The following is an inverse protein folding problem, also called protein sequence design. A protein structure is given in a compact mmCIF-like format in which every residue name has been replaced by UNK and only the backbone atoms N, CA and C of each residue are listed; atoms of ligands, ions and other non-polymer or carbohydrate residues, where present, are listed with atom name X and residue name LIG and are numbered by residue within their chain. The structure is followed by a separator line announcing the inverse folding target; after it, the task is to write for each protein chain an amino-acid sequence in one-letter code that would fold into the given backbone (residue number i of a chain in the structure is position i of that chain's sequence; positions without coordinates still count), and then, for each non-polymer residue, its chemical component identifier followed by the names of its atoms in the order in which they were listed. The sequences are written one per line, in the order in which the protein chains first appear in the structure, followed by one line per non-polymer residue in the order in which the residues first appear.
data_IF_798537232065
#
_entry.id   IF_798537232065
#
_cell.length_a   1.000
_cell.length_b   1.000
_cell.length_c   1.000
_cell.angle_alpha   90.00
_cell.angle_beta   90.00
_cell.angle_gamma   90.00
#
_symmetry.space_group_name_H-M   'P 1'
#
loop_
_entity.id
_entity.type
_entity.pdbx_description
1 polymer ?
#
# COMPACT_ATOMS: atom_id res chain seq x y z
N UNK A 1 24.97 16.15 -4.00
CA UNK A 1 23.77 17.08 -3.30
C UNK A 1 22.66 17.13 -4.46
N UNK A 2 22.82 18.47 -5.45
CA UNK A 2 22.34 18.85 -6.78
C UNK A 2 22.89 17.87 -7.58
N UNK A 3 24.09 17.22 -7.77
CA UNK A 3 24.43 16.11 -8.84
C UNK A 3 23.92 14.57 -8.36
N UNK A 4 23.49 14.39 -6.84
CA UNK A 4 23.07 13.20 -6.97
C UNK A 4 21.47 13.27 -7.08
N UNK A 5 20.38 14.36 -6.88
CA UNK A 5 19.33 14.68 -7.73
C UNK A 5 18.71 14.45 -8.80
N UNK A 6 19.41 14.94 -9.17
CA UNK A 6 20.07 15.25 -10.83
C UNK A 6 20.39 13.87 -11.30
N UNK A 7 21.19 13.07 -10.99
CA UNK A 7 21.17 11.89 -11.51
C UNK A 7 20.23 10.97 -11.07
N UNK A 8 18.98 10.46 -9.88
CA UNK A 8 18.28 10.41 -9.32
C UNK A 8 16.98 10.47 -10.26
N UNK A 9 16.93 12.23 -10.65
CA UNK A 9 15.31 12.17 -11.08
C UNK A 9 15.83 12.20 -12.69
N UNK A 10 16.84 12.19 -13.26
CA UNK A 10 17.07 12.80 -14.72
C UNK A 10 17.37 14.21 -15.32
N UNK A 11 16.67 15.08 -14.25
CA UNK A 11 16.69 16.09 -14.63
C UNK A 11 18.32 17.00 -14.80
N UNK A 12 18.16 18.16 -15.58
CA UNK A 12 19.69 18.79 -15.65
C UNK A 12 19.78 19.53 -13.99
N UNK A 13 21.07 19.42 -13.61
CA UNK A 13 21.54 20.41 -12.22
C UNK A 13 20.86 21.75 -12.09
N UNK A 14 20.59 22.56 -13.76
CA UNK A 14 20.15 23.57 -13.39
C UNK A 14 18.07 23.80 -13.53
N UNK A 15 18.08 22.68 -13.93
CA UNK A 15 16.30 22.36 -13.46
C UNK A 15 16.25 21.94 -12.06
N UNK A 16 17.86 21.32 -11.05
CA UNK A 16 17.04 20.79 -10.02
C UNK A 16 17.34 22.03 -9.17
N UNK A 17 18.42 22.95 -9.17
CA UNK A 17 18.57 24.01 -8.85
C UNK A 17 17.03 25.40 -8.45
N UNK A 18 16.49 24.95 -9.71
CA UNK A 18 15.68 26.02 -9.92
C UNK A 18 14.25 25.42 -8.82
N UNK A 19 14.09 24.24 -8.98
CA UNK A 19 13.20 23.51 -8.39
C UNK A 19 12.89 23.53 -6.83
N UNK A 20 14.44 23.54 -6.35
CA UNK A 20 14.60 23.45 -5.02
C UNK A 20 15.23 25.04 -4.73
N UNK A 21 15.28 25.94 -5.50
CA UNK A 21 14.84 27.05 -5.38
C UNK A 21 13.47 27.55 -4.60
N UNK A 22 12.63 27.17 -5.31
CA UNK A 22 10.80 27.32 -5.84
C UNK A 22 10.19 26.96 -3.86
N UNK A 23 11.05 25.44 -4.06
CA UNK A 23 10.61 25.16 -2.59
C UNK A 23 11.35 25.28 -1.44
N UNK A 24 12.38 25.95 -1.36
CA UNK A 24 13.34 26.21 -0.25
C UNK A 24 12.13 27.99 0.04
N UNK A 25 12.13 28.64 -1.11
CA UNK A 25 10.79 29.67 -0.91
C UNK A 25 9.64 29.73 0.03
N UNK A 26 9.12 28.43 -1.09
CA UNK A 26 8.05 28.23 -0.12
C UNK A 26 7.75 27.80 0.98
N UNK A 27 9.34 27.72 1.64
CA UNK A 27 9.16 27.40 2.71
C UNK A 27 8.85 25.57 3.25
N UNK A 28 9.06 24.59 1.79
CA UNK A 28 9.02 22.66 2.03
C UNK A 28 10.53 22.76 2.28
N UNK A 29 11.30 23.34 1.97
CA UNK A 29 12.79 22.71 2.23
C UNK A 29 13.66 23.81 2.50
N UNK A 30 14.85 23.56 3.90
CA UNK A 30 15.87 24.17 3.66
C UNK A 30 17.18 24.49 3.08
N UNK A 31 17.77 25.26 2.87
CA UNK A 31 18.91 25.68 1.98
C UNK A 31 20.01 25.42 2.86
N UNK A 32 21.16 24.36 3.47
CA UNK A 32 22.09 24.80 3.65
C UNK A 32 23.14 24.97 3.18
N UNK A 33 24.90 24.78 3.47
CA UNK A 33 25.91 25.39 2.45
C UNK A 33 26.22 24.09 1.63
N UNK A 34 25.93 22.84 1.48
CA UNK A 34 25.95 21.61 1.12
C UNK A 34 24.71 20.98 1.16
N UNK A 35 23.51 20.90 1.99
CA UNK A 35 22.33 19.79 1.70
C UNK A 35 21.37 20.87 1.85
N UNK A 36 20.06 19.51 1.50
CA UNK A 36 18.64 20.66 1.29
C UNK A 36 18.27 19.32 2.29
N UNK A 37 17.07 20.08 3.14
CA UNK A 37 16.54 19.18 4.11
C UNK A 37 14.75 19.51 4.24
N UNK A 38 14.49 18.53 4.51
CA UNK A 38 12.94 18.75 4.22
C UNK A 38 12.39 19.36 5.70
N UNK A 39 11.72 20.36 5.29
CA UNK A 39 11.02 21.26 6.26
C UNK A 39 9.61 20.65 6.84
N UNK A 40 9.01 20.87 8.30
CA UNK A 40 7.46 20.24 9.19
C UNK A 40 6.52 20.56 7.67
N UNK A 41 6.17 21.72 7.16
CA UNK A 41 5.36 22.00 6.40
C UNK A 41 5.33 21.45 5.21
N UNK A 42 6.04 20.36 5.38
CA UNK A 42 5.35 19.18 3.87
C UNK A 42 5.00 18.13 4.20
N UNK A 43 4.22 18.37 5.37
CA UNK A 43 3.60 17.32 6.05
C UNK A 43 2.08 18.11 6.04
N UNK A 44 1.67 19.04 5.51
CA UNK A 44 0.59 19.99 5.53
C UNK A 44 -0.23 19.65 3.82
N UNK A 45 1.15 19.22 2.81
CA UNK A 45 0.63 18.21 1.33
C UNK A 45 -0.16 16.81 2.05
N UNK A 46 0.56 16.19 2.71
CA UNK A 46 0.08 14.96 2.56
C UNK A 46 -1.13 15.00 3.90
N UNK A 47 -1.19 15.81 4.76
CA UNK A 47 -2.79 16.15 5.63
C UNK A 47 -3.86 16.81 4.46
N UNK A 48 -3.43 17.49 4.00
CA UNK A 48 -4.10 18.22 2.74
C UNK A 48 -4.96 16.82 1.97
N UNK A 49 -4.25 15.84 1.49
CA UNK A 49 -4.54 14.73 0.58
C UNK A 49 -5.29 13.56 1.20
N UNK A 50 -4.75 13.41 2.57
CA UNK A 50 -5.66 13.06 3.61
C UNK A 50 -7.14 12.89 3.88
N UNK A 51 -6.82 14.47 4.05
CA UNK A 51 -8.26 15.22 4.56
C UNK A 51 -9.32 15.51 3.41
N UNK A 52 -8.60 15.27 2.00
CA UNK A 52 -9.80 15.84 1.19
C UNK A 52 -9.94 14.16 0.01
N UNK A 53 -9.57 13.27 1.12
CA UNK A 53 -9.79 11.87 1.14
C UNK A 53 -10.62 11.12 1.87
N UNK A 54 -11.80 11.29 1.73
CA UNK A 54 -13.39 10.58 2.65
C UNK A 54 -12.56 8.75 2.86
N UNK A 55 -12.11 8.58 2.27
CA UNK A 55 -11.64 7.39 2.14
C UNK A 55 -10.61 6.81 3.85
N UNK A 56 -9.98 7.17 4.00
CA UNK A 56 -8.46 7.24 4.71
C UNK A 56 -9.55 7.85 6.11
N UNK A 57 -10.21 9.60 6.81
CA UNK A 57 -10.75 9.51 6.84
C UNK A 57 -12.19 8.27 7.95
N UNK A 58 -12.92 7.54 6.84
CA UNK A 58 -13.99 6.49 7.58
C UNK A 58 -12.83 5.38 7.61
N UNK A 59 -12.09 5.25 7.15
CA UNK A 59 -11.45 3.59 7.21
C UNK A 59 -10.62 3.35 8.57
N UNK A 60 -10.28 4.74 9.24
CA UNK A 60 -9.81 4.76 10.32
C UNK A 60 -9.90 4.52 11.86
N UNK A 61 -11.69 4.71 11.95
CA UNK A 61 -12.64 4.09 12.94
C UNK A 61 -13.07 2.42 12.76
N UNK A 62 -12.84 2.01 11.83
CA UNK A 62 -13.44 0.68 11.15
C UNK A 62 -11.85 -0.30 11.58
N UNK A 63 -10.56 0.06 10.87
CA UNK A 63 -9.40 -0.67 11.10
C UNK A 63 -9.39 -0.53 12.42
N UNK A 64 -9.59 0.15 13.31
CA UNK A 64 -9.02 0.11 14.95
C UNK A 64 -9.83 -1.08 15.51
N UNK A 65 -11.64 -0.95 15.38
CA UNK A 65 -12.07 -2.08 15.42
C UNK A 65 -11.77 -3.62 15.15
N UNK A 66 -11.47 -3.71 14.14
CA UNK A 66 -10.92 -4.79 13.95
C UNK A 66 -9.51 -5.07 14.06
N UNK A 67 -8.59 -4.28 14.17
CA UNK A 67 -7.65 -4.34 14.73
C UNK A 67 -7.64 -5.30 16.14
N UNK A 68 -8.60 -4.37 17.26
CA UNK A 68 -8.78 -5.13 18.36
C UNK A 68 -9.36 -6.33 18.34
N UNK A 69 -10.35 -6.77 17.22
CA UNK A 69 -11.66 -8.11 17.10
C UNK A 69 -10.16 -9.15 16.74
N UNK A 70 -8.99 -9.10 15.92
CA UNK A 70 -8.09 -9.32 15.13
C UNK A 70 -6.96 -10.13 15.92
N UNK A 71 -7.03 -8.88 16.86
CA UNK A 71 -4.98 -8.79 17.18
C UNK A 71 -4.18 -9.00 16.85
N UNK A 72 -4.08 -8.28 15.40
CA UNK A 72 -3.26 -7.97 14.20
C UNK A 72 -3.20 -6.91 13.74
N UNK A 73 -2.56 -6.27 12.74
CA UNK A 73 -2.57 -4.94 12.63
C UNK A 73 -2.93 -5.17 11.01
N UNK A 74 -3.89 -3.71 10.43
CA UNK A 74 -4.64 -4.08 10.02
C UNK A 74 -4.93 -2.51 9.27
N UNK A 75 -4.64 -2.36 7.72
CA UNK A 75 -4.59 -1.33 6.79
C UNK A 75 -5.39 -1.35 5.47
N UNK A 76 -5.62 -0.07 5.17
CA UNK A 76 -6.14 0.33 3.78
C UNK A 76 -5.10 0.93 3.24
N UNK A 77 -4.96 0.32 1.58
CA UNK A 77 -3.81 0.72 0.35
C UNK A 77 -4.75 1.18 -0.60
N UNK A 78 -4.14 1.97 -1.47
CA UNK A 78 -4.18 2.11 -2.98
C UNK A 78 -3.53 1.51 -3.81
N UNK A 79 -3.95 1.45 -5.09
CA UNK A 79 -2.89 1.13 -6.31
C UNK A 79 -2.17 2.52 -6.97
N UNK A 80 -0.77 3.23 -6.77
CA UNK A 80 -0.53 3.69 -7.15
C UNK A 80 0.91 3.71 -7.58
N UNK A 81 0.50 3.75 -9.26
CA UNK A 81 1.81 3.03 -10.48
C UNK A 81 2.06 1.60 -9.79
N UNK A 82 3.20 1.28 -9.86
CA UNK A 82 3.56 -0.07 -9.28
C UNK A 82 3.54 -0.38 -7.96
N UNK A 83 3.28 0.18 -6.95
CA UNK A 83 3.12 -0.12 -5.86
C UNK A 83 1.61 0.68 -5.35
N UNK A 84 1.56 -0.03 -4.30
CA UNK A 84 0.70 0.24 -3.05
C UNK A 84 0.90 1.34 -2.12
N UNK A 85 -0.10 2.36 -1.85
CA UNK A 85 0.04 3.66 -0.97
C UNK A 85 -0.82 2.80 0.20
N UNK A 86 -0.13 3.36 1.39
CA UNK A 86 -1.14 2.94 2.63
C UNK A 86 -1.88 4.51 3.27
N UNK A 87 -3.25 4.55 2.97
CA UNK A 87 -3.71 5.77 3.44
C UNK A 87 -4.90 5.44 4.57
N UNK A 88 -4.55 4.74 5.40
CA UNK A 88 -5.09 3.98 7.07
C UNK A 88 -4.47 2.68 7.05
N UNK A 89 -4.20 3.04 8.44
CA UNK A 89 -3.42 1.82 9.06
C UNK A 89 -3.88 1.86 11.02
N UNK A 90 -4.19 0.39 11.46
CA UNK A 90 -4.50 0.51 12.24
C UNK A 90 -2.93 -0.91 13.18
N UNK A 91 -2.67 -0.69 14.38
CA UNK A 91 -1.53 -1.55 14.60
C UNK A 91 -1.59 -1.85 15.84
N UNK A 92 -1.09 -3.14 16.41
CA UNK A 92 -0.75 -3.89 17.56
C UNK A 92 0.42 -3.08 18.15
N UNK A 93 0.80 -3.08 19.50
CA UNK A 93 2.40 -2.57 19.91
C UNK A 93 3.20 -4.03 19.37
N UNK A 94 2.69 -5.06 18.75
CA UNK A 94 3.87 -6.12 18.23
C UNK A 94 4.31 -5.67 16.59
N UNK A 95 5.57 -5.06 16.60
CA UNK A 95 5.88 -5.05 15.09
C UNK A 95 5.88 -6.14 14.64
N UNK A 96 5.36 -6.40 13.33
CA UNK A 96 5.22 -7.67 12.56
C UNK A 96 6.39 -7.59 11.38
N UNK A 97 7.26 -6.64 10.94
CA UNK A 97 8.05 -6.44 9.79
C UNK A 97 9.99 -5.87 10.66
N UNK A 98 10.43 -5.77 9.94
CA UNK A 98 11.46 -5.33 9.57
C UNK A 98 11.87 -4.22 9.59
N UNK A 99 9.89 -3.03 8.67
CA UNK A 99 10.45 -1.63 8.14
C UNK A 99 9.18 -1.51 9.04
N UNK A 100 9.19 -0.12 9.63
CA UNK A 100 8.10 0.64 10.16
C UNK A 100 7.05 1.33 9.36
N UNK A 101 5.75 0.23 8.96
CA UNK A 101 5.11 1.05 7.88
C UNK A 101 4.32 1.60 8.80
N UNK A 102 4.13 3.18 7.97
CA UNK A 102 2.68 3.79 8.33
C UNK A 102 2.57 4.63 7.17
N UNK A 103 1.29 5.50 7.25
CA UNK A 103 0.62 5.98 6.21
C UNK A 103 1.92 6.85 5.39
N UNK A 104 1.65 6.44 4.08
CA UNK A 104 2.32 7.16 3.30
C UNK A 104 3.06 5.81 2.78
N UNK A 105 3.85 5.15 3.12
CA UNK A 105 4.58 3.64 2.96
C UNK A 105 4.34 3.57 1.96
N UNK A 106 4.97 2.72 1.05
CA UNK A 106 5.28 2.43 -0.11
C UNK A 106 5.35 0.57 -0.54
N UNK A 107 4.69 -0.31 -1.16
CA UNK A 107 5.15 -1.54 -0.99
C UNK A 107 5.16 -1.74 -1.96
N UNK A 108 6.15 -2.91 -2.77
CA UNK A 108 5.44 -3.74 -4.52
C UNK A 108 3.91 -4.25 -4.64
N UNK A 109 2.92 -3.91 -5.73
CA UNK A 109 2.01 -4.47 -5.48
C UNK A 109 1.85 -5.64 -5.86
N UNK A 110 3.10 -6.39 -7.06
CA UNK A 110 3.01 -7.83 -7.24
C UNK A 110 2.86 -8.67 -5.89
N UNK A 111 3.75 -8.60 -4.59
CA UNK A 111 3.99 -9.48 -3.51
C UNK A 111 3.62 -9.11 -2.56
N UNK A 112 2.21 -8.25 -2.59
CA UNK A 112 1.40 -7.96 -1.11
C UNK A 112 -0.02 -8.38 -1.97
N UNK A 113 -0.45 -8.91 -0.28
CA UNK A 113 -2.13 -9.26 -0.29
C UNK A 113 -2.89 -7.93 -0.91
N UNK A 114 -3.17 -6.94 -0.39
CA UNK A 114 -3.73 -5.79 -1.11
C UNK A 114 -3.38 -5.07 -2.35
N UNK A 115 -1.61 -5.56 -2.67
CA UNK A 115 -2.11 -5.27 -4.24
C UNK A 115 -2.62 -5.99 -5.24
N UNK A 116 -2.13 -7.74 -4.91
CA UNK A 116 -2.70 -8.54 -5.60
C UNK A 116 -4.54 -8.23 -5.79
N UNK A 117 -4.98 -7.70 -4.88
CA UNK A 117 -6.63 -7.67 -4.62
C UNK A 117 -6.73 -6.05 -5.62
N UNK A 118 -6.32 -5.35 -5.42
CA UNK A 118 -5.84 -4.09 -6.32
C UNK A 118 -5.89 -4.43 -7.87
N UNK A 119 -4.43 -5.35 -8.39
CA UNK A 119 -4.21 -5.74 -9.85
C UNK A 119 -5.37 -6.71 -10.28
N UNK A 120 -5.83 -7.26 -9.08
CA UNK A 120 -7.06 -8.94 -9.94
C UNK A 120 -8.54 -7.82 -10.20
N UNK A 121 -8.68 -6.71 -9.88
CA UNK A 121 -9.62 -5.89 -10.44
C UNK A 121 -9.49 -4.71 -11.48
N UNK A 122 -8.11 -4.37 -11.56
CA UNK A 122 -7.77 -3.53 -13.20
C UNK A 122 -8.37 -3.89 -14.51
N UNK A 123 -8.63 -2.98 -15.36
CA UNK A 123 -8.84 -3.89 -16.87
C UNK A 123 -8.05 -4.55 -17.13
N UNK A 124 -8.07 -4.61 -18.46
CA UNK A 124 -6.72 -5.33 -19.34
C UNK A 124 -5.72 -4.32 -19.47
N UNK A 125 -6.31 -3.08 -19.74
CA UNK A 125 -5.34 -1.84 -20.31
C UNK A 125 -4.40 -1.67 -18.93
N UNK A 126 -5.22 -1.26 -17.78
CA UNK A 126 -4.52 -0.96 -16.80
C UNK A 126 -3.59 -2.05 -16.51
N UNK A 127 -3.83 -2.99 -16.79
CA UNK A 127 -3.03 -4.32 -16.12
C UNK A 127 -1.96 -4.37 -17.25
N UNK A 128 -2.45 -3.82 -18.66
CA UNK A 128 -1.09 -3.76 -19.66
C UNK A 128 0.36 -3.16 -19.50
N UNK A 129 -0.21 -1.67 -18.68
CA UNK A 129 0.69 -0.35 -18.56
C UNK A 129 1.23 -1.02 -17.24
N UNK A 130 0.68 -1.50 -16.40
CA UNK A 130 1.25 -2.01 -15.08
C UNK A 130 2.68 -2.83 -15.55
N UNK A 131 2.12 -4.15 -16.20
CA UNK A 131 3.25 -4.92 -16.71
C UNK A 131 4.27 -4.45 -17.15
N UNK A 132 4.10 -3.44 -17.77
CA UNK A 132 5.00 -2.68 -18.92
C UNK A 132 5.76 -2.38 -18.03
N UNK A 133 5.79 -1.16 -16.54
CA UNK A 133 6.25 -0.45 -15.64
C UNK A 133 6.97 -1.39 -14.41
N UNK A 134 6.25 -2.38 -13.96
CA UNK A 134 6.78 -3.00 -12.65
C UNK A 134 8.04 -4.09 -12.93
N UNK A 135 8.95 -3.81 -12.42
CA UNK A 135 10.12 -5.05 -11.99
C UNK A 135 9.54 -5.78 -10.77
N UNK A 136 9.73 -7.36 -10.95
CA UNK A 136 9.66 -8.44 -10.31
C UNK A 136 10.74 -8.66 -9.88
N UNK A 137 11.50 -8.35 -8.32
CA UNK A 137 12.55 -8.39 -7.55
C UNK A 137 12.03 -9.25 -6.96
N UNK A 138 12.33 -10.89 -6.67
CA UNK A 138 12.36 -12.05 -5.59
C UNK A 138 13.30 -11.49 -4.31
N UNK A 139 11.90 -10.87 -3.09
CA UNK A 139 12.41 -10.48 -1.96
C UNK A 139 12.62 -11.68 -0.97
N UNK A 140 12.17 -12.89 -1.76
CA UNK A 140 12.18 -14.23 -0.73
C UNK A 140 12.08 -15.42 -1.98
N UNK A 141 12.40 -16.85 -1.44
CA UNK A 141 12.77 -17.82 -2.16
C UNK A 141 10.88 -17.68 -2.71
N UNK A 142 10.25 -17.22 -2.12
CA UNK A 142 8.50 -17.80 -2.40
C UNK A 142 7.61 -16.64 -3.44
N UNK A 143 8.88 -15.99 -3.52
CA UNK A 143 8.13 -14.24 -4.28
C UNK A 143 7.93 -14.36 -5.98
N UNK A 144 6.70 -14.82 -6.10
CA UNK A 144 6.11 -14.72 -7.51
C UNK A 144 6.77 -13.71 -8.65
N UNK A 145 8.05 -13.43 -9.45
CA UNK A 145 8.49 -12.85 -9.62
C UNK A 145 8.08 -13.53 -11.39
N UNK A 146 7.21 -14.27 -11.72
CA UNK A 146 6.91 -14.76 -13.29
C UNK A 146 5.56 -14.00 -13.47
N UNK A 147 5.46 -13.43 -14.64
CA UNK A 147 4.51 -12.25 -15.14
C UNK A 147 3.35 -13.40 -15.73
N UNK A 148 3.41 -14.66 -16.12
CA UNK A 148 2.42 -15.81 -16.02
C UNK A 148 1.63 -15.89 -14.92
N UNK A 149 2.94 -16.86 -13.84
CA UNK A 149 2.10 -16.96 -12.69
C UNK A 149 1.30 -16.17 -12.01
N UNK A 150 2.24 -14.41 -12.09
CA UNK A 150 1.18 -13.79 -11.11
C UNK A 150 -0.43 -13.11 -11.91
N UNK A 151 -0.59 -13.28 -13.47
CA UNK A 151 -1.70 -13.09 -13.93
C UNK A 151 -2.96 -14.19 -13.67
N UNK A 152 -2.38 -15.84 -13.79
CA UNK A 152 -3.01 -17.06 -13.00
C UNK A 152 -3.01 -16.61 -11.44
N UNK A 153 -2.63 -15.99 -10.83
CA UNK A 153 -3.07 -15.53 -9.01
C UNK A 153 -3.88 -14.67 -9.42
N UNK A 154 -3.60 -13.38 -10.31
CA UNK A 154 -4.38 -12.36 -10.21
C UNK A 154 -6.28 -12.87 -10.28
N UNK A 155 -6.11 -13.73 -11.78
CA UNK A 155 -7.84 -14.68 -12.06
C UNK A 155 -7.76 -15.19 -10.60
N UNK A 156 -7.29 -16.44 -10.22
CA UNK A 156 -7.63 -16.70 -8.79
C UNK A 156 -8.18 -15.73 -7.74
N UNK A 157 -7.52 -14.85 -7.41
CA UNK A 157 -7.86 -13.87 -6.45
C UNK A 157 -9.58 -12.71 -6.73
N UNK A 158 -9.61 -13.02 -8.46
CA UNK A 158 -10.78 -12.12 -8.76
C UNK A 158 -11.80 -12.92 -8.57
N UNK A 159 -11.67 -14.80 -8.74
CA UNK A 159 -12.65 -15.63 -8.65
C UNK A 159 -13.13 -15.78 -6.98
N UNK A 160 -11.79 -15.67 -5.83
CA UNK A 160 -12.36 -15.90 -4.56
C UNK A 160 -12.78 -14.73 -3.71
N UNK A 161 -11.98 -12.99 -4.56
CA UNK A 161 -12.72 -12.01 -4.25
C UNK A 161 -11.82 -11.88 -2.87
N UNK A 162 -10.57 -12.36 -2.42
CA UNK A 162 -9.75 -12.15 -1.80
C UNK A 162 -8.43 -12.45 -1.86
N UNK A 163 -7.37 -12.02 -1.38
CA UNK A 163 -5.87 -12.45 -2.00
C UNK A 163 -5.12 -12.78 -0.51
N UNK A 164 -4.25 -14.10 -0.36
CA UNK A 164 -3.39 -14.56 0.55
C UNK A 164 -2.28 -14.59 0.00
N UNK A 165 -0.63 -13.79 0.44
CA UNK A 165 0.19 -13.64 0.68
C UNK A 165 0.96 -14.02 1.65
N UNK A 166 1.58 -15.21 1.19
CA UNK A 166 2.74 -16.28 2.59
C UNK A 166 4.32 -16.05 2.48
N UNK A 167 4.60 -15.20 2.95
CA UNK A 167 6.08 -14.59 3.12
C UNK A 167 6.71 -14.70 2.05
N UNK A 168 6.40 -13.70 1.09
CA UNK A 168 6.75 -13.37 -0.51
C UNK A 168 7.45 -12.26 -0.13
N UNK A 169 6.98 -10.81 0.54
CA UNK A 169 7.50 -9.76 0.78
C UNK A 169 8.67 -9.90 1.76
N UNK A 170 8.48 -10.59 2.97
CA UNK A 170 9.42 -10.61 3.95
C UNK A 170 9.26 -11.71 4.57
N UNK A 171 10.10 -13.04 5.06
CA UNK A 171 10.24 -13.96 5.50
C UNK A 171 9.41 -13.93 7.05
N UNK A 172 8.17 -14.79 7.70
CA UNK A 172 7.45 -14.70 8.38
C UNK A 172 6.54 -13.76 8.24
N UNK A 173 6.10 -12.76 7.34
CA UNK A 173 5.25 -11.87 7.35
C UNK A 173 3.93 -12.72 6.36
N UNK A 174 3.06 -12.94 6.67
CA UNK A 174 1.34 -13.49 6.07
C UNK A 174 0.81 -12.44 6.06
N UNK A 175 -0.51 -12.30 5.15
CA UNK A 175 -1.06 -11.47 4.73
C UNK A 175 -2.46 -11.92 4.08
N UNK A 176 -3.57 -11.68 4.28
CA UNK A 176 -5.09 -12.14 3.47
C UNK A 176 -5.53 -9.92 3.13
N UNK A 177 -5.64 -9.83 2.11
CA UNK A 177 -6.80 -9.10 1.78
C UNK A 177 -8.17 -9.28 0.56
N UNK A 178 -8.75 -7.95 1.07
CA UNK A 178 -10.01 -7.83 0.46
C UNK A 178 -10.52 -6.41 -0.40
N UNK A 179 -10.93 -6.46 -1.38
CA UNK A 179 -11.79 -5.28 -1.96
C UNK A 179 -12.36 -4.16 -1.00
N UNK A 180 -11.82 -3.11 -0.92
CA UNK A 180 -13.26 -2.22 -0.90
C UNK A 180 -13.90 -1.34 -2.10
N UNK A 181 -14.79 -1.40 -2.15
CA UNK A 181 -15.53 -1.15 -3.44
C UNK A 181 -16.23 0.28 -3.38
N UNK A 182 -16.52 0.75 -4.75
CA UNK A 182 -17.31 2.11 -4.31
C UNK A 182 -18.62 1.47 -4.80
N UNK A 183 -19.64 2.79 -4.53
CA UNK A 183 -20.88 2.09 -5.10
C UNK A 183 -21.50 1.57 -6.55
N UNK A 184 -20.31 2.17 -7.26
CA UNK A 184 -20.32 1.63 -8.81
C UNK A 184 -19.76 0.43 -8.91
N UNK A 185 -19.42 -0.21 -7.87
CA UNK A 185 -19.12 -1.66 -7.60
C UNK A 185 -17.36 -1.52 -8.34
N UNK A 186 -16.60 -0.63 -8.39
CA UNK A 186 -15.10 -0.54 -9.18
C UNK A 186 -14.69 -1.21 -7.68
N UNK A 187 -13.60 -1.37 -7.41
CA UNK A 187 -12.57 -1.58 -6.38
C UNK A 187 -11.88 -0.28 -6.63
N UNK A 188 -11.55 0.25 -5.33
CA UNK A 188 -11.30 1.74 -5.37
C UNK A 188 -9.69 1.51 -4.06
N UNK A 189 -10.09 0.41 -2.90
CA UNK A 189 -9.07 0.01 -2.38
C UNK A 189 -8.89 -1.05 -2.20
N UNK A 190 -7.76 -1.43 -1.26
CA UNK A 190 -8.20 -2.56 -0.51
C UNK A 190 -7.98 -2.91 0.95
N UNK A 191 -8.42 -3.49 1.93
CA UNK A 191 -7.97 -3.92 3.05
C UNK A 191 -7.37 -5.18 3.33
N UNK A 192 -6.56 -4.75 4.70
CA UNK A 192 -5.91 -5.94 4.79
C UNK A 192 -5.65 -6.48 6.18
N UNK A 193 -5.28 -7.57 6.30
CA UNK A 193 -4.93 -7.96 7.72
C UNK A 193 -3.23 -8.52 7.57
N UNK A 194 -2.52 -7.94 8.25
CA UNK A 194 -1.13 -8.66 8.36
C UNK A 194 -0.60 -9.57 9.42
N UNK A 195 -0.09 -10.39 9.49
CA UNK A 195 0.18 -11.43 10.79
C UNK A 195 1.79 -11.68 10.43
N UNK A 196 1.98 -12.47 11.89
CA UNK A 196 3.66 -13.66 12.06
C UNK A 196 3.15 -14.71 11.30
N UNK A 197 3.64 -15.72 10.28
CA UNK A 197 3.66 -16.79 9.99
C UNK A 197 3.62 -18.05 11.19
N UNK A 198 4.54 -17.89 11.51
CA UNK A 198 4.46 -18.63 12.98
C UNK A 198 3.38 -18.89 14.36
N UNK A 199 2.95 -17.61 14.04
CA UNK A 199 1.57 -17.03 15.34
C UNK A 199 0.35 -17.75 14.32
N UNK A 200 0.25 -17.50 13.31
CA UNK A 200 -1.38 -17.38 12.54
C UNK A 200 -1.44 -18.52 11.19
N UNK A 201 -1.89 -19.37 10.94
CA UNK A 201 -1.84 -20.60 9.90
C UNK A 201 -2.91 -19.91 9.03
N UNK A 202 -2.55 -20.58 7.76
CA UNK A 202 -3.38 -20.33 6.85
C UNK A 202 -4.61 -20.74 6.87
N UNK A 203 -5.40 -21.71 7.71
CA UNK A 203 -6.30 -22.13 8.23
C UNK A 203 -6.87 -20.92 8.82
N UNK A 204 -6.18 -20.52 10.04
CA UNK A 204 -6.97 -19.44 10.92
C UNK A 204 -6.89 -18.48 10.23
N UNK A 205 -5.95 -18.14 9.08
CA UNK A 205 -6.70 -16.55 8.20
C UNK A 205 -8.14 -16.87 7.55
N UNK A 206 -8.23 -18.07 7.19
CA UNK A 206 -9.30 -18.13 6.34
C UNK A 206 -10.56 -17.94 7.66
N UNK A 207 -10.44 -19.24 8.46
CA UNK A 207 -11.74 -19.34 9.44
C UNK A 207 -11.94 -17.94 10.04
N UNK A 208 -11.01 -17.82 10.87
CA UNK A 208 -11.06 -16.53 11.97
C UNK A 208 -11.01 -14.95 11.73
N UNK A 209 -10.06 -14.64 10.96
CA UNK A 209 -9.74 -13.73 10.34
C UNK A 209 -10.81 -13.05 9.01
N UNK A 210 -10.31 -13.73 7.78
CA UNK A 210 -11.11 -13.55 6.68
C UNK A 210 -12.56 -13.33 7.13
N UNK A 211 -13.57 -13.52 7.82
CA UNK A 211 -15.06 -13.25 7.75
C UNK A 211 -14.86 -11.70 8.56
N UNK A 212 -14.24 -11.39 9.39
CA UNK A 212 -14.18 -10.18 10.04
C UNK A 212 -13.89 -8.96 9.63
N UNK A 213 -12.67 -9.33 8.63
CA UNK A 213 -12.04 -8.65 7.38
C UNK A 213 -12.81 -8.40 6.36
N UNK A 214 -13.94 -8.94 5.86
CA UNK A 214 -14.68 -9.00 5.04
C UNK A 214 -15.93 -8.07 4.91
N UNK A 215 -16.35 -8.37 6.22
CA UNK A 215 -17.37 -7.27 7.09
C UNK A 215 -16.76 -5.99 7.51
N UNK A 216 -15.40 -5.99 7.82
CA UNK A 216 -15.12 -4.51 7.63
C UNK A 216 -14.85 -4.05 6.63
N UNK A 217 -14.71 -4.24 5.42
CA UNK A 217 -14.67 -4.28 4.35
C UNK A 217 -15.68 -3.39 3.25
N UNK A 218 -16.39 -5.00 3.75
CA UNK A 218 -18.58 -4.28 2.97
C UNK A 218 -18.52 -2.96 4.08
N UNK A 219 -18.59 -2.97 5.37
CA UNK A 219 -19.15 -1.75 6.14
C UNK A 219 -18.25 -0.43 5.26
N UNK A 220 -17.34 -0.14 5.08
CA UNK A 220 -16.49 0.49 4.53
C UNK A 220 -17.10 0.77 3.20
N UNK A 221 -17.47 0.10 2.40
CA UNK A 221 -18.22 0.42 0.95
C UNK A 221 -19.01 0.80 0.90
N UNK A 222 -20.17 0.48 1.96
CA UNK A 222 -21.18 0.68 1.74
C UNK A 222 -21.24 2.70 2.57
N UNK A 223 -20.35 3.30 3.30
CA UNK A 223 -20.32 4.38 3.16
C UNK A 223 -20.62 5.72 2.66
N UNK A 224 -21.38 6.43 2.91
CA UNK A 224 -21.54 7.78 1.76
C UNK A 224 -19.87 8.47 1.20
N UNK A 225 -19.85 8.46 0.37
CA UNK A 225 -18.69 9.17 -0.24
C UNK A 225 -18.43 10.09 -1.17
#
# INVERSE_FOLDING_TARGET
MIPQISELTGFSRAAVRRCLYTLAKLGYVSSGPRTFDLQPKILELGHAYLSSTPLAAAAQPILDRLCEAVRESCSVSILDGVDILYVARSSTTARLLSVDLGVGSRLPAYCTSMGRVLLAFQSEERLREYFAQATFTAHTKRTITSRAKLVDELADVRKKGHAIVDQELEIGLRSIAVPVRAKSGSVIAAMNVGTQAARVSIGELRGRIYPQLRAAAQHLSALPR
#
